data_IF_435606571810
#
_entry.id   IF_435606571810
#
_cell.length_a   1.000
_cell.length_b   1.000
_cell.length_c   1.000
_cell.angle_alpha   90.00
_cell.angle_beta   90.00
_cell.angle_gamma   90.00
#
_symmetry.space_group_name_H-M   'P 1'
#
loop_
_entity.id
_entity.type
_entity.pdbx_description
1 polymer ?
#
# COMPACT_ATOMS: atom_id res chain seq x y z
N UNK A 1 -23.35 5.84 -2.60
CA UNK A 1 -22.32 6.48 -3.11
C UNK A 1 -20.92 6.09 -2.75
N UNK A 2 -20.69 5.36 -3.05
CA UNK A 2 -19.11 4.70 -3.12
C UNK A 2 -18.50 5.78 -4.06
N UNK A 3 -17.58 6.45 -3.47
CA UNK A 3 -16.08 7.31 -4.27
C UNK A 3 -16.42 7.42 -5.47
N UNK A 4 -16.86 8.29 -5.98
CA UNK A 4 -17.09 7.88 -7.74
C UNK A 4 -15.58 9.26 -7.92
N UNK A 5 -14.90 9.15 -8.98
CA UNK A 5 -13.80 10.00 -9.26
C UNK A 5 -14.55 10.78 -10.04
N UNK A 6 -13.84 12.17 -9.99
CA UNK A 6 -14.35 13.39 -10.73
C UNK A 6 -14.13 13.74 -11.94
N UNK A 7 -13.96 14.53 -12.88
CA UNK A 7 -13.55 14.76 -14.47
C UNK A 7 -11.92 15.40 -13.97
N UNK A 8 -11.32 15.41 -13.07
CA UNK A 8 -10.14 16.05 -13.14
C UNK A 8 -9.45 14.47 -12.73
N UNK A 9 -9.80 13.54 -12.18
CA UNK A 9 -9.60 12.43 -11.51
C UNK A 9 -9.60 12.16 -10.34
N UNK A 10 -9.80 12.95 -9.75
CA UNK A 10 -9.45 13.01 -8.15
C UNK A 10 -10.72 12.45 -7.45
N UNK A 11 -10.26 11.73 -6.14
CA UNK A 11 -11.34 10.46 -5.44
C UNK A 11 -11.47 11.25 -3.49
N UNK A 12 -12.35 11.50 -3.48
CA UNK A 12 -13.13 11.86 -2.54
C UNK A 12 -12.52 10.80 -1.19
N UNK A 13 -11.83 11.04 -0.31
CA UNK A 13 -11.79 9.84 0.63
C UNK A 13 -12.74 10.37 1.75
N UNK A 14 -13.33 9.25 2.47
CA UNK A 14 -13.91 9.79 3.85
C UNK A 14 -13.47 10.27 5.18
N UNK A 15 -13.34 10.79 5.73
CA UNK A 15 -12.85 10.96 6.97
C UNK A 15 -12.02 9.95 7.94
N UNK A 16 -13.26 9.24 7.84
CA UNK A 16 -12.93 7.86 8.41
C UNK A 16 -11.69 7.07 7.99
N UNK A 17 -11.97 6.74 6.35
CA UNK A 17 -10.51 6.32 5.53
C UNK A 17 -9.03 6.97 6.04
N UNK A 18 -9.64 8.14 6.12
CA UNK A 18 -8.32 8.92 6.09
C UNK A 18 -7.70 9.04 7.64
N UNK A 19 -8.65 8.90 8.56
CA UNK A 19 -8.02 8.69 9.91
C UNK A 19 -7.14 7.19 10.10
N UNK A 20 -8.00 5.94 9.54
CA UNK A 20 -7.74 4.63 9.65
C UNK A 20 -6.73 4.65 9.27
N UNK A 21 -6.16 5.29 8.12
CA UNK A 21 -4.51 4.72 7.49
C UNK A 21 -3.78 6.38 7.75
N UNK A 22 -4.24 7.14 8.48
CA UNK A 22 -3.50 8.06 9.57
C UNK A 22 -2.92 9.15 8.03
N UNK A 23 -3.26 9.08 7.41
CA UNK A 23 -2.74 9.62 5.94
C UNK A 23 -2.74 11.25 6.59
N UNK A 24 -1.64 12.05 5.98
CA UNK A 24 -0.95 13.69 6.14
C UNK A 24 -0.86 13.65 4.83
N UNK A 25 -0.45 14.92 4.56
CA UNK A 25 -0.18 15.82 3.01
C UNK A 25 0.53 15.09 2.45
N UNK A 26 1.68 14.31 2.12
CA UNK A 26 2.30 13.50 1.63
C UNK A 26 1.62 12.19 1.47
N UNK A 27 1.20 11.52 0.58
CA UNK A 27 0.76 10.71 0.55
C UNK A 27 1.27 9.75 -1.14
N UNK A 28 1.59 8.46 -0.56
CA UNK A 28 2.19 7.51 -1.49
C UNK A 28 1.17 6.68 -2.08
N UNK A 29 1.18 6.36 -3.47
CA UNK A 29 -0.08 5.63 -4.44
C UNK A 29 1.03 4.15 -4.77
N UNK A 30 0.43 3.41 -4.49
CA UNK A 30 1.31 2.26 -4.48
C UNK A 30 0.58 0.95 -5.62
N UNK A 31 0.91 0.44 -6.49
CA UNK A 31 0.02 -0.38 -7.04
C UNK A 31 0.39 -1.50 -6.91
N UNK A 32 -0.72 -2.63 -6.59
CA UNK A 32 -0.90 -3.88 -6.18
C UNK A 32 -1.62 -4.96 -7.44
N UNK A 33 -1.21 -4.74 -9.15
CA UNK A 33 -2.07 -5.85 -9.60
C UNK A 33 -3.27 -4.98 -10.04
N UNK A 34 -4.41 -5.62 -9.56
CA UNK A 34 -5.46 -5.06 -10.03
C UNK A 34 -6.32 -3.93 -9.34
N UNK A 35 -5.35 -3.99 -8.30
CA UNK A 35 -5.98 -2.52 -7.03
C UNK A 35 -4.60 -1.83 -6.84
N UNK A 36 -4.80 -0.68 -6.32
CA UNK A 36 -3.76 0.00 -5.67
C UNK A 36 -4.13 0.36 -4.26
N UNK A 37 -2.82 1.01 -3.59
CA UNK A 37 -2.97 1.50 -2.17
C UNK A 37 -2.55 2.98 -2.09
N UNK A 38 -2.96 3.39 -0.79
CA UNK A 38 -3.02 4.26 -0.53
C UNK A 38 -2.24 4.54 0.47
N UNK A 39 -0.91 4.88 0.85
CA UNK A 39 -0.26 5.25 2.12
C UNK A 39 0.17 6.19 3.01
N UNK A 40 0.61 6.91 4.31
CA UNK A 40 1.10 7.62 4.36
C UNK A 40 2.18 7.31 4.04
N UNK A 41 2.99 8.66 3.74
CA UNK A 41 4.61 8.58 2.94
C UNK A 41 5.85 8.49 3.72
N UNK A 42 5.47 8.94 4.91
CA UNK A 42 6.45 8.25 6.13
C UNK A 42 6.30 6.79 6.45
N UNK A 43 5.11 6.05 6.86
CA UNK A 43 4.56 4.97 7.00
C UNK A 43 5.25 4.33 5.96
N UNK A 44 5.01 4.50 4.71
CA UNK A 44 5.42 3.71 3.63
C UNK A 44 6.85 3.75 2.96
N UNK A 45 7.34 4.85 3.49
CA UNK A 45 9.24 4.80 3.51
C UNK A 45 9.83 3.57 4.52
N UNK A 46 9.12 3.82 6.13
CA UNK A 46 9.37 3.28 7.13
C UNK A 46 8.95 1.61 6.50
N UNK A 47 7.93 1.34 6.27
CA UNK A 47 7.89 -0.61 5.56
C UNK A 47 8.59 -0.76 5.01
N UNK A 48 9.10 -0.51 3.63
CA UNK A 48 9.90 -1.15 2.34
C UNK A 48 10.93 -0.75 3.01
N UNK A 49 11.59 0.08 4.17
CA UNK A 49 13.35 -0.28 4.24
C UNK A 49 13.19 -1.60 5.25
N UNK A 50 12.28 -1.24 6.49
CA UNK A 50 12.20 -2.83 7.10
C UNK A 50 12.00 -3.97 6.51
N UNK A 51 11.07 -4.07 5.11
CA UNK A 51 10.35 -5.32 4.50
C UNK A 51 12.01 -5.64 3.70
N UNK A 52 12.86 -4.64 3.00
CA UNK A 52 14.20 -4.66 2.63
C UNK A 52 14.89 -5.11 3.98
N UNK A 53 15.21 -5.14 4.71
CA UNK A 53 16.02 -5.38 5.34
C UNK A 53 15.62 -6.67 6.02
N UNK A 54 14.12 -7.06 6.13
CA UNK A 54 13.94 -8.79 5.93
C UNK A 54 14.22 -9.35 5.64
N UNK A 55 13.93 -8.83 3.87
CA UNK A 55 14.25 -9.99 2.83
C UNK A 55 16.05 -9.82 2.66
N UNK A 56 16.91 -9.16 3.15
CA UNK A 56 18.49 -9.49 3.06
C UNK A 56 19.00 -10.56 4.21
N UNK A 57 18.33 -10.33 5.47
CA UNK A 57 18.43 -11.33 6.22
C UNK A 57 18.29 -12.81 5.89
N UNK A 58 17.50 -13.42 4.84
CA UNK A 58 17.01 -14.14 3.93
C UNK A 58 16.22 -15.36 5.35
N UNK A 59 15.43 -14.68 5.99
CA UNK A 59 14.24 -15.11 7.02
C UNK A 59 13.04 -15.25 6.25
N UNK A 60 12.73 -15.45 5.41
CA UNK A 60 11.76 -15.72 4.19
C UNK A 60 11.29 -17.27 4.13
N UNK A 61 10.26 -17.71 4.95
CA UNK A 61 9.62 -19.09 4.95
C UNK A 61 8.58 -18.99 4.34
N UNK A 62 9.05 -19.68 2.60
CA UNK A 62 8.17 -19.51 1.13
C UNK A 62 7.20 -20.57 2.09
N UNK A 63 6.04 -20.32 2.19
CA UNK A 63 4.89 -20.99 2.15
C UNK A 63 4.75 -21.76 0.78
N UNK A 64 4.03 -23.07 1.17
CA UNK A 64 4.22 -24.10 -0.16
C UNK A 64 2.94 -23.19 -1.03
N UNK A 65 2.00 -22.45 -0.83
CA UNK A 65 1.34 -21.48 -1.42
C UNK A 65 2.20 -19.90 -2.33
N UNK A 66 2.59 -19.91 -1.87
CA UNK A 66 4.02 -18.59 -1.96
C UNK A 66 4.86 -19.37 -3.42
N UNK A 67 5.33 -20.39 -3.28
CA UNK A 67 6.08 -21.41 -4.59
C UNK A 67 4.98 -21.52 -5.74
N UNK A 68 3.69 -21.64 -5.81
CA UNK A 68 2.92 -21.68 -6.68
C UNK A 68 2.27 -20.27 -7.37
N UNK A 69 3.04 -19.44 -6.58
CA UNK A 69 3.06 -17.81 -7.64
C UNK A 69 3.91 -17.37 -8.34
N UNK A 70 3.96 -18.36 -9.84
CA UNK A 70 4.73 -18.00 -10.92
C UNK A 70 4.01 -17.41 -11.31
N UNK A 71 4.43 -16.06 -12.03
CA UNK A 71 3.75 -15.14 -13.35
C UNK A 71 3.89 -16.27 -14.36
#
# INVERSE_FOLDING_TARGET
MEGEMDKSGRILLAPTLRQHAALDKQIMLVGQLNKFEIWDADVWQKQISEDIETEKQGQFELTERLQDFSL
#
